data_IF_900516934580
#
_entry.id   IF_900516934580
#
_cell.length_a   1.000
_cell.length_b   1.000
_cell.length_c   1.000
_cell.angle_alpha   90.00
_cell.angle_beta   90.00
_cell.angle_gamma   90.00
#
_symmetry.space_group_name_H-M   'P 1'
#
loop_
_entity.id
_entity.type
_entity.pdbx_description
1 polymer ?
#
# COMPACT_ATOMS: atom_id res chain seq x y z
N UNK A 1 17.88 -10.47 -10.02
CA UNK A 1 17.92 -9.40 -10.57
C UNK A 1 16.37 -9.60 -10.66
N UNK A 2 15.61 -10.68 -11.77
CA UNK A 2 14.21 -11.02 -12.32
C UNK A 2 13.64 -10.52 -10.97
N UNK A 3 13.77 -11.81 -10.07
CA UNK A 3 12.42 -11.67 -8.72
C UNK A 3 12.56 -10.52 -8.28
N UNK A 4 13.11 -9.92 -7.95
CA UNK A 4 13.42 -8.78 -7.13
C UNK A 4 12.83 -7.35 -8.03
N UNK A 5 12.83 -7.22 -9.44
CA UNK A 5 12.04 -6.28 -10.01
C UNK A 5 10.37 -6.47 -10.19
N UNK A 6 10.05 -8.57 -10.29
CA UNK A 6 8.74 -8.42 -10.16
C UNK A 6 7.99 -8.47 -8.98
N UNK A 7 8.86 -8.85 -7.45
CA UNK A 7 8.23 -8.27 -6.47
C UNK A 7 8.27 -6.72 -5.84
N UNK A 8 9.15 -5.97 -6.59
CA UNK A 8 8.95 -4.66 -6.52
C UNK A 8 7.95 -3.80 -7.44
N UNK A 9 7.28 -4.11 -8.37
CA UNK A 9 6.50 -3.96 -9.47
C UNK A 9 5.07 -4.08 -8.71
N UNK A 10 5.01 -6.15 -8.55
CA UNK A 10 3.74 -6.15 -7.45
C UNK A 10 3.90 -5.19 -6.49
N UNK A 11 4.71 -5.19 -5.73
CA UNK A 11 4.43 -3.85 -4.50
C UNK A 11 3.58 -2.63 -4.92
N UNK A 12 4.59 -1.90 -5.55
CA UNK A 12 3.94 -0.71 -6.60
C UNK A 12 2.81 -0.99 -7.16
N UNK A 13 2.08 -2.08 -7.54
CA UNK A 13 0.92 -1.81 -8.40
C UNK A 13 -0.20 -2.03 -7.35
N UNK A 14 0.43 -2.87 -6.26
CA UNK A 14 -0.37 -2.79 -4.79
C UNK A 14 -0.92 -1.72 -4.02
N UNK A 15 0.17 -0.74 -3.90
CA UNK A 15 -0.11 0.78 -3.54
C UNK A 15 -1.14 1.32 -4.85
N UNK A 16 -0.72 1.51 -5.95
CA UNK A 16 -1.31 2.28 -7.16
C UNK A 16 -2.67 1.75 -7.43
N UNK A 17 -3.25 0.35 -7.19
CA UNK A 17 -4.60 -0.20 -7.31
C UNK A 17 -5.71 0.46 -6.02
N UNK A 18 -4.59 0.52 -5.00
CA UNK A 18 -5.44 0.94 -3.90
C UNK A 18 -5.76 2.22 -3.68
N UNK A 19 -4.59 3.38 -4.49
CA UNK A 19 -4.82 4.43 -4.32
C UNK A 19 -6.03 4.87 -5.31
N UNK A 20 -6.02 3.73 -6.57
CA UNK A 20 -7.01 4.43 -7.29
C UNK A 20 -8.17 4.26 -6.91
N UNK A 21 -8.55 2.82 -6.35
CA UNK A 21 -9.90 2.27 -5.41
C UNK A 21 -10.24 3.97 -4.85
N UNK A 22 -9.50 4.65 -3.76
CA UNK A 22 -9.62 5.44 -2.88
C UNK A 22 -10.21 6.38 -4.43
N UNK A 23 -9.14 6.87 -5.36
CA UNK A 23 -9.81 7.59 -6.28
C UNK A 23 -10.74 7.77 -6.96
N UNK A 24 -11.67 6.24 -7.37
CA UNK A 24 -12.60 5.98 -7.60
C UNK A 24 -13.47 6.99 -6.79
N UNK A 25 -13.89 6.00 -5.63
CA UNK A 25 -14.75 5.75 -4.38
C UNK A 25 -14.98 7.57 -3.94
N UNK A 26 -13.98 8.33 -3.84
CA UNK A 26 -13.70 9.49 -3.93
C UNK A 26 -14.14 10.59 -4.78
N UNK A 27 -13.87 10.13 -6.03
CA UNK A 27 -14.63 10.68 -7.23
C UNK A 27 -16.12 10.94 -7.61
N UNK A 28 -16.85 9.53 -7.10
CA UNK A 28 -17.90 9.26 -7.24
C UNK A 28 -18.48 9.89 -6.11
N UNK A 29 -18.16 10.37 -5.10
CA UNK A 29 -18.66 10.88 -3.94
C UNK A 29 -18.36 12.36 -4.31
N UNK A 30 -17.17 12.95 -5.26
CA UNK A 30 -16.79 14.47 -5.11
C UNK A 30 -17.79 14.93 -6.73
N UNK A 31 -17.94 13.86 -7.50
CA UNK A 31 -18.69 13.97 -9.27
C UNK A 31 -20.51 14.77 -8.51
N UNK A 32 -20.84 13.67 -7.32
CA UNK A 32 -22.06 14.14 -7.41
C UNK A 32 -22.42 15.02 -5.98
N UNK A 33 -21.37 15.69 -5.12
CA UNK A 33 -22.18 16.63 -3.99
C UNK A 33 -20.96 17.60 -3.66
N UNK A 34 -19.41 17.56 -3.84
CA UNK A 34 -18.80 18.95 -3.90
C UNK A 34 -18.97 19.90 -5.20
N UNK A 35 -19.17 19.46 -6.26
CA UNK A 35 -19.21 20.58 -7.86
C UNK A 35 -20.38 21.26 -7.21
N UNK A 36 -21.53 21.19 -6.40
CA UNK A 36 -22.52 21.78 -6.33
C UNK A 36 -22.27 22.72 -5.33
N UNK A 37 -21.78 22.12 -4.15
CA UNK A 37 -21.29 23.01 -2.69
C UNK A 37 -20.03 24.10 -3.39
N UNK A 38 -19.12 23.68 -3.94
CA UNK A 38 -18.24 24.23 -4.28
C UNK A 38 -18.36 25.41 -5.05
N UNK A 39 -19.30 25.47 -5.66
CA UNK A 39 -20.14 26.32 -6.92
C UNK A 39 -21.28 27.31 -5.79
N UNK A 40 -21.76 26.95 -4.69
CA UNK A 40 -22.32 27.36 -4.12
C UNK A 40 -21.88 28.22 -3.16
N UNK A 41 -20.44 27.66 -2.71
CA UNK A 41 -19.96 28.59 -1.93
C UNK A 41 -18.57 29.32 -2.49
N UNK A 42 -18.26 29.39 -3.44
CA UNK A 42 -16.86 29.69 -4.23
C UNK A 42 -17.24 30.41 -5.75
N UNK A 43 -18.52 30.15 -5.65
CA UNK A 43 -18.78 30.94 -7.61
C UNK A 43 -17.72 30.17 -8.61
N UNK A 44 -18.34 30.52 -9.89
CA UNK A 44 -17.31 30.41 -10.98
C UNK A 44 -16.22 31.70 -11.15
N UNK A 45 -15.39 31.40 -10.10
CA UNK A 45 -14.75 32.83 -9.98
C UNK A 45 -13.14 32.14 -10.79
N UNK A 46 -12.33 33.16 -11.00
CA UNK A 46 -10.82 32.41 -11.72
C UNK A 46 -10.09 31.70 -10.14
N UNK A 47 -10.39 32.58 -8.95
CA UNK A 47 -9.78 32.12 -8.10
C UNK A 47 -10.27 30.46 -7.34
N UNK A 48 -11.72 30.35 -7.88
CA UNK A 48 -12.37 29.40 -6.99
C UNK A 48 -12.35 28.02 -8.21
N UNK A 49 -11.91 28.15 -9.70
CA UNK A 49 -11.51 26.98 -10.20
C UNK A 49 -10.27 26.90 -9.80
N UNK A 50 -9.41 27.66 -9.47
CA UNK A 50 -7.80 27.48 -9.19
C UNK A 50 -7.95 26.62 -7.84
N UNK A 51 -8.49 26.93 -7.01
CA UNK A 51 -8.77 26.33 -4.98
C UNK A 51 -9.34 25.01 -5.57
N UNK A 52 -10.23 24.20 -6.66
CA UNK A 52 -10.69 23.12 -6.46
C UNK A 52 -9.95 22.02 -6.37
N UNK A 53 -8.81 22.18 -6.39
CA UNK A 53 -7.93 21.30 -7.10
C UNK A 53 -7.13 20.97 -5.58
N UNK A 54 -6.82 22.14 -4.87
CA UNK A 54 -6.49 22.10 -3.10
C UNK A 54 -7.39 21.24 -2.78
N UNK A 55 -8.93 22.02 -2.59
CA UNK A 55 -9.68 21.31 -1.86
C UNK A 55 -9.97 19.66 -1.96
N UNK A 56 -9.84 19.31 -3.35
CA UNK A 56 -9.97 17.81 -3.75
C UNK A 56 -8.52 17.15 -2.71
N UNK A 57 -7.15 17.53 -3.03
CA UNK A 57 -6.26 17.19 -2.50
C UNK A 57 -5.87 16.69 -1.04
N UNK A 58 -6.68 17.97 -0.39
CA UNK A 58 -7.20 18.29 1.65
C UNK A 58 -7.82 17.44 1.78
N UNK A 59 -8.82 16.73 0.59
CA UNK A 59 -10.09 16.00 1.04
C UNK A 59 -9.13 14.36 0.91
N UNK A 60 -8.52 14.51 0.06
CA UNK A 60 -7.76 12.55 -0.51
C UNK A 60 -7.05 12.74 0.68
N UNK A 61 -6.21 13.64 1.80
CA UNK A 61 -5.30 13.82 2.56
C UNK A 61 -6.06 13.22 4.20
N UNK A 62 -7.21 13.72 4.25
CA UNK A 62 -7.83 13.86 5.07
C UNK A 62 -8.46 11.74 4.89
N UNK A 63 -8.73 11.35 3.90
CA UNK A 63 -9.22 9.88 3.80
C UNK A 63 -7.75 8.97 4.22
N UNK A 64 -7.15 9.25 3.62
CA UNK A 64 -5.77 8.46 3.81
C UNK A 64 -5.02 8.53 5.31
N UNK A 65 -4.88 9.83 6.11
CA UNK A 65 -5.33 9.88 7.61
C UNK A 65 -6.00 9.21 8.54
N UNK A 66 -7.58 9.00 7.69
CA UNK A 66 -8.79 7.87 8.05
C UNK A 66 -8.62 6.98 8.18
N UNK A 67 -7.74 6.12 7.04
CA UNK A 67 -7.69 4.81 6.74
C UNK A 67 -6.29 4.31 7.42
N UNK A 68 -5.09 5.18 8.04
CA UNK A 68 -4.12 4.93 8.46
C UNK A 68 -4.67 4.49 10.41
N UNK A 69 -5.88 5.24 10.58
CA UNK A 69 -6.32 5.21 11.82
C UNK A 69 -7.28 3.95 11.74
N UNK A 70 -8.35 3.76 10.86
CA UNK A 70 -9.05 3.15 11.04
C UNK A 70 -9.05 2.15 10.35
N UNK A 71 -7.24 1.24 10.88
CA UNK A 71 -7.02 -0.04 10.24
C UNK A 71 -7.78 -1.47 9.69
N UNK A 72 -8.83 -1.93 10.90
CA UNK A 72 -9.62 -2.81 10.26
C UNK A 72 -10.85 -2.78 9.22
N UNK A 73 -11.13 -1.66 8.85
CA UNK A 73 -12.11 -1.09 8.00
C UNK A 73 -11.54 -0.96 7.04
N UNK A 74 -9.87 -0.38 6.58
CA UNK A 74 -9.30 -0.22 5.76
C UNK A 74 -9.01 -1.34 4.85
N UNK A 75 -8.17 -2.68 6.00
CA UNK A 75 -7.85 -4.12 6.02
C UNK A 75 -8.89 -4.68 5.08
N UNK A 76 -10.07 -4.38 5.09
CA UNK A 76 -11.78 -5.40 4.73
C UNK A 76 -12.35 -4.43 3.48
N UNK A 77 -12.23 -3.68 3.32
CA UNK A 77 -12.94 -1.97 2.30
C UNK A 77 -11.51 -2.54 1.02
N UNK A 78 -9.79 -2.19 1.17
CA UNK A 78 -9.31 -2.44 0.44
C UNK A 78 -8.39 -3.58 0.29
N UNK A 79 -8.93 -4.87 0.98
CA UNK A 79 -8.41 -6.14 0.35
C UNK A 79 -6.96 -6.28 0.81
N UNK A 80 -6.46 -5.87 1.73
CA UNK A 80 -5.20 -5.83 1.94
C UNK A 80 -4.34 -6.80 2.38
N UNK A 81 -5.30 -7.88 2.41
CA UNK A 81 -5.00 -9.12 2.98
C UNK A 81 -4.04 -10.41 1.89
N UNK A 82 -4.24 -9.59 0.79
CA UNK A 82 -3.85 -10.21 -0.74
C UNK A 82 -2.56 -8.98 -0.91
N UNK A 83 -2.07 -8.43 0.26
CA UNK A 83 -0.47 -7.53 -0.11
C UNK A 83 0.24 -8.36 0.13
N UNK A 84 1.52 -7.82 -0.28
CA UNK A 84 2.58 -7.90 -0.46
C UNK A 84 3.22 -7.63 1.60
N UNK A 85 2.47 -6.42 1.82
CA UNK A 85 3.55 -5.71 2.76
C UNK A 85 2.26 -6.68 4.06
N UNK A 86 3.07 -6.05 5.20
CA UNK A 86 2.70 -6.69 6.04
C UNK A 86 1.51 -5.48 6.51
N UNK A 87 0.81 -5.84 7.99
CA UNK A 87 -0.65 -4.80 8.14
C UNK A 87 -0.01 -3.47 8.33
N UNK A 88 1.18 -3.88 9.60
CA UNK A 88 1.72 -1.97 10.11
C UNK A 88 2.63 -1.27 9.37
N UNK A 89 2.87 -2.04 8.08
CA UNK A 89 3.65 -1.31 6.56
C UNK A 89 2.59 -1.01 5.90
N UNK A 90 1.22 -0.63 5.79
CA UNK A 90 0.46 -0.06 5.46
C UNK A 90 -0.19 1.35 5.91
N UNK A 91 0.03 0.96 7.80
CA UNK A 91 -0.15 2.42 8.41
C UNK A 91 0.63 3.43 7.61
N UNK A 92 1.68 3.17 7.73
CA UNK A 92 2.83 3.67 7.42
C UNK A 92 3.03 4.32 5.81
N UNK A 93 2.55 3.80 5.04
CA UNK A 93 2.22 3.62 3.37
C UNK A 93 0.87 5.20 3.62
N UNK A 94 -0.29 4.92 4.13
CA UNK A 94 -1.09 5.86 4.39
C UNK A 94 -1.14 7.25 5.19
N UNK A 95 -0.13 6.77 5.80
CA UNK A 95 0.53 7.84 6.63
C UNK A 95 1.16 8.92 5.84
N UNK A 96 2.45 8.41 4.62
CA UNK A 96 3.12 8.92 3.68
C UNK A 96 2.20 9.23 2.95
N UNK A 97 1.47 8.66 2.28
CA UNK A 97 0.17 9.03 1.12
C UNK A 97 -0.40 10.44 1.61
N UNK A 98 -0.55 10.49 2.86
CA UNK A 98 -1.68 11.74 3.92
C UNK A 98 -0.29 13.02 3.41
N UNK A 99 0.58 13.04 3.88
CA UNK A 99 2.01 13.74 3.91
C UNK A 99 1.98 13.93 2.54
N UNK A 100 1.79 13.55 1.81
CA UNK A 100 2.37 13.93 0.43
C UNK A 100 1.29 14.21 -0.66
N UNK A 101 -0.20 14.29 -0.02
CA UNK A 101 -1.33 14.50 -0.32
C UNK A 101 -1.82 16.36 0.17
N UNK A 102 -0.78 16.47 1.18
CA UNK A 102 -0.76 17.70 1.89
C UNK A 102 0.20 18.51 1.13
N UNK A 103 1.42 18.01 0.44
CA UNK A 103 2.06 18.42 0.17
C UNK A 103 1.87 19.30 -1.13
N UNK A 104 1.22 18.51 -1.97
CA UNK A 104 0.12 18.48 -3.14
C UNK A 104 -0.61 19.81 -2.83
N UNK A 105 -1.32 19.73 -1.70
CA UNK A 105 -2.38 20.90 -1.36
C UNK A 105 -1.92 22.09 -1.27
N UNK A 106 -0.76 22.31 -0.86
CA UNK A 106 -0.06 23.53 -0.39
C UNK A 106 0.95 23.75 -1.80
N UNK A 107 1.30 22.72 -2.51
CA UNK A 107 2.05 23.48 -3.34
C UNK A 107 0.88 24.49 -4.26
N UNK A 108 -0.61 23.63 -4.72
CA UNK A 108 -1.48 23.71 -5.44
C UNK A 108 -1.87 25.19 -4.95
N UNK A 109 -2.14 24.98 -3.67
CA UNK A 109 -2.69 26.62 -3.06
C UNK A 109 -1.53 27.96 -3.44
N UNK A 110 -0.34 27.24 -3.21
CA UNK A 110 0.62 28.07 -3.58
C UNK A 110 0.77 29.32 -4.89
N UNK A 111 0.52 27.56 -5.69
CA UNK A 111 0.14 27.91 -7.40
C UNK A 111 -0.91 28.89 -7.67
N UNK A 112 -1.81 28.70 -6.76
CA UNK A 112 -3.20 29.45 -7.41
C UNK A 112 -3.19 30.59 -7.20
N UNK A 113 -2.38 31.25 -5.59
CA UNK A 113 -2.37 32.74 -5.52
C UNK A 113 -1.38 33.11 -6.13
N UNK A 114 -0.12 32.68 -6.89
CA UNK A 114 1.07 33.34 -7.24
C UNK A 114 1.13 33.14 -8.83
N UNK A 115 0.55 32.09 -9.48
CA UNK A 115 0.50 31.53 -10.96
C UNK A 115 -0.46 32.23 -11.63
N UNK A 116 0.10 32.97 -12.75
CA UNK A 116 -0.65 32.93 -13.93
C UNK A 116 -1.53 31.54 -14.48
N UNK A 117 -3.00 31.70 -14.56
CA UNK A 117 -3.98 30.72 -15.22
C UNK A 117 -3.30 29.62 -15.67
N UNK A 118 -2.93 30.19 -17.09
CA UNK A 118 -2.04 29.78 -18.30
C UNK A 118 -0.80 28.19 -17.37
N UNK A 119 -0.35 29.27 -16.62
CA UNK A 119 1.29 28.34 -16.26
C UNK A 119 0.13 27.45 -15.05
N UNK A 120 -0.37 27.61 -14.17
CA UNK A 120 -0.83 26.58 -13.31
C UNK A 120 -2.12 25.42 -14.06
N UNK A 121 -2.64 26.12 -15.39
CA UNK A 121 -3.12 25.00 -16.07
C UNK A 121 -2.18 23.60 -16.45
N UNK A 122 -0.95 24.17 -16.74
CA UNK A 122 -0.13 23.30 -17.36
C UNK A 122 0.40 22.29 -16.17
N UNK A 123 0.92 22.97 -15.00
CA UNK A 123 1.18 22.24 -14.15
C UNK A 123 0.44 21.49 -13.29
N UNK A 124 -1.06 21.66 -13.19
CA UNK A 124 -2.01 20.88 -12.62
C UNK A 124 -2.33 19.55 -13.14
N UNK A 125 -2.17 19.87 -14.90
CA UNK A 125 -2.86 18.81 -15.54
C UNK A 125 -1.88 17.62 -15.99
N UNK A 126 -0.38 17.62 -15.61
CA UNK A 126 0.61 17.13 -15.96
C UNK A 126 1.28 16.62 -14.84
N UNK A 127 1.55 17.22 -13.39
CA UNK A 127 2.62 17.06 -12.76
C UNK A 127 2.11 16.40 -11.43
N UNK A 128 0.62 16.50 -11.08
CA UNK A 128 0.19 15.55 -10.07
C UNK A 128 0.26 14.08 -9.98
N UNK A 129 -0.33 13.67 -11.27
CA UNK A 129 -0.19 12.04 -11.40
C UNK A 129 1.16 11.27 -11.31
N UNK A 130 2.02 12.17 -12.12
CA UNK A 130 3.33 11.72 -12.62
C UNK A 130 4.21 11.76 -11.64
N UNK A 131 3.64 12.73 -10.35
CA UNK A 131 4.67 12.60 -8.91
C UNK A 131 4.02 11.98 -7.78
N UNK A 132 3.07 11.35 -7.97
CA UNK A 132 2.04 10.42 -7.39
C UNK A 132 2.72 8.70 -7.49
N UNK A 133 3.06 8.31 -9.07
CA UNK A 133 3.65 7.48 -9.56
C UNK A 133 5.17 7.57 -9.21
N UNK A 134 5.69 8.42 -9.14
CA UNK A 134 7.34 8.71 -8.55
C UNK A 134 7.23 8.16 -6.99
N UNK A 135 6.08 9.06 -6.12
CA UNK A 135 6.33 8.93 -4.86
C UNK A 135 5.91 7.39 -4.38
N UNK A 136 4.80 6.51 -5.64
CA UNK A 136 4.06 5.30 -4.89
C UNK A 136 5.39 4.45 -4.91
N UNK A 137 6.37 4.70 -5.94
CA UNK A 137 7.81 3.84 -6.76
C UNK A 137 8.39 4.13 -5.37
N UNK A 138 8.81 5.46 -4.88
CA UNK A 138 9.88 5.74 -3.31
C UNK A 138 9.08 4.85 -2.66
N UNK A 139 7.90 4.65 -2.02
CA UNK A 139 7.13 4.06 -1.14
C UNK A 139 7.86 2.52 -1.51
N UNK A 140 7.27 2.14 -1.92
CA UNK A 140 7.90 0.69 -2.60
C UNK A 140 9.23 -0.01 -2.19
N UNK A 141 9.79 0.99 -3.11
CA UNK A 141 11.62 0.98 -2.71
C UNK A 141 11.82 0.93 -1.57
N UNK A 142 11.23 1.84 -0.03
CA UNK A 142 11.28 2.02 1.03
C UNK A 142 11.20 0.68 1.66
N UNK A 143 10.01 0.08 1.52
CA UNK A 143 9.37 -1.14 2.23
C UNK A 143 9.96 -2.25 1.30
N UNK A 144 10.61 -2.46 0.63
CA UNK A 144 10.99 -3.89 -0.25
C UNK A 144 11.81 -4.78 0.78
N UNK A 145 12.36 -4.20 1.66
CA UNK A 145 12.98 -5.18 2.67
C UNK A 145 11.78 -5.81 3.48
N UNK A 146 10.78 -5.47 3.68
CA UNK A 146 9.67 -5.83 4.64
C UNK A 146 8.25 -6.44 3.75
N UNK A 147 8.63 -6.66 2.42
CA UNK A 147 7.72 -7.38 1.88
C UNK A 147 7.62 -8.67 2.17
N UNK A 148 6.64 -9.56 2.05
CA UNK A 148 6.29 -10.76 2.63
C UNK A 148 6.99 -11.52 1.43
N UNK A 149 7.37 -13.26 1.91
CA UNK A 149 7.69 -14.32 0.58
C UNK A 149 6.01 -14.22 -0.23
N UNK A 150 6.53 -14.50 -1.52
CA UNK A 150 5.12 -14.85 -2.72
C UNK A 150 4.51 -15.75 -2.17
N UNK A 151 5.17 -16.45 -2.00
CA UNK A 151 4.05 -18.09 -1.27
C UNK A 151 3.51 -17.78 -0.12
N UNK A 152 3.58 -16.93 0.59
CA UNK A 152 2.32 -16.41 1.46
C UNK A 152 1.50 -15.60 1.47
N UNK A 153 1.39 -15.16 -0.02
CA UNK A 153 0.18 -14.43 0.05
C UNK A 153 -0.69 -15.23 -0.76
N UNK A 154 -0.26 -16.30 -1.37
CA UNK A 154 -1.32 -17.52 -2.07
C UNK A 154 -1.68 -18.55 -1.52
N UNK A 155 -1.37 -18.85 0.16
CA UNK A 155 -1.35 -19.44 1.03
C UNK A 155 -3.02 -19.42 1.35
N UNK A 156 -3.76 -20.17 0.78
CA UNK A 156 -5.58 -20.72 1.50
C UNK A 156 -5.42 -20.87 3.29
N UNK A 157 -5.69 -19.88 3.64
CA UNK A 157 -6.66 -20.25 5.03
C UNK A 157 -6.45 -22.34 5.17
N UNK A 158 -6.98 -22.50 4.38
CA UNK A 158 -6.89 -24.36 3.94
C UNK A 158 -5.58 -24.86 3.92
N UNK A 159 -4.57 -24.68 3.39
CA UNK A 159 -3.24 -24.97 3.43
C UNK A 159 -2.23 -24.63 4.60
N UNK A 160 -2.82 -23.36 5.34
CA UNK A 160 -2.07 -23.45 6.85
C UNK A 160 -2.62 -24.41 7.94
N UNK A 161 -3.92 -24.96 7.52
CA UNK A 161 -4.48 -26.43 8.46
C UNK A 161 -4.03 -27.43 8.18
N UNK A 162 -4.09 -27.81 6.84
CA UNK A 162 -3.35 -28.77 6.22
C UNK A 162 -2.03 -29.14 6.53
N UNK A 163 -0.75 -27.69 6.49
CA UNK A 163 0.45 -27.89 6.97
C UNK A 163 0.57 -28.27 8.91
N UNK A 164 -0.63 -27.67 9.50
CA UNK A 164 -0.69 -28.16 10.76
C UNK A 164 -1.09 -29.47 11.40
N UNK A 165 -2.14 -29.79 10.34
CA UNK A 165 -2.66 -31.53 10.21
C UNK A 165 -1.77 -32.79 9.69
N UNK A 166 -0.57 -32.18 8.81
CA UNK A 166 -0.11 -32.90 7.96
C UNK A 166 1.68 -33.41 8.51
N UNK A 167 1.19 -33.47 10.32
CA UNK A 167 2.39 -34.71 10.68
C UNK A 167 1.70 -35.72 11.06
N UNK A 168 2.25 -36.85 10.72
CA UNK A 168 1.75 -38.06 10.80
C UNK A 168 1.39 -38.66 12.31
N UNK A 169 0.59 -38.72 13.06
CA UNK A 169 0.75 -39.07 14.16
C UNK A 169 1.52 -40.05 14.16
N UNK A 170 2.23 -40.12 14.73
CA UNK A 170 3.27 -41.17 15.09
C UNK A 170 2.84 -41.99 16.30
N UNK A 171 2.68 -43.21 16.16
CA UNK A 171 2.79 -44.22 16.90
C UNK A 171 3.02 -43.91 18.08
N UNK A 172 2.32 -44.24 19.39
CA UNK A 172 2.69 -43.96 20.66
C UNK A 172 3.79 -45.47 20.90
N UNK A 173 4.69 -44.94 21.83
CA UNK A 173 5.56 -45.57 22.80
C UNK A 173 6.78 -46.23 22.63
N UNK A 174 7.37 -45.57 23.88
CA UNK A 174 8.53 -46.48 24.31
C UNK A 174 10.11 -45.42 23.75
N UNK A 175 10.58 -44.89 24.86
CA UNK A 175 12.01 -44.34 24.70
C UNK A 175 12.91 -46.10 25.24
N UNK A 176 13.82 -46.23 24.75
CA UNK A 176 15.18 -46.96 25.66
C UNK A 176 16.01 -45.68 25.43
N UNK A 177 16.41 -45.13 26.83
CA UNK A 177 17.54 -44.84 27.07
C UNK A 177 18.61 -46.18 26.54
N UNK A 178 19.61 -45.75 26.17
CA UNK A 178 21.32 -45.99 25.98
C UNK A 178 22.05 -45.29 25.46
N UNK A 179 23.21 -44.27 26.06
CA UNK A 179 24.14 -43.89 25.46
C UNK A 179 24.98 -45.07 25.72
N UNK A 180 25.83 -45.14 24.24
CA UNK A 180 27.03 -45.88 24.34
C UNK A 180 27.96 -45.84 22.75
N UNK A 181 27.89 -44.70 22.67
CA UNK A 181 30.10 -44.88 22.21
C UNK A 181 29.95 -45.08 20.72
N UNK A 182 30.64 -44.49 20.38
CA UNK A 182 31.26 -44.04 18.86
C UNK A 182 32.55 -45.26 18.90
N UNK A 183 32.82 -45.56 17.61
CA UNK A 183 33.86 -46.12 16.76
C UNK A 183 34.08 -47.23 15.97
N UNK A 184 33.93 -47.04 14.62
CA UNK A 184 35.10 -46.50 13.72
C UNK A 184 36.10 -48.20 14.08
N UNK A 185 35.84 -48.47 12.13
CA UNK A 185 36.73 -49.39 11.37
C UNK A 185 37.63 -50.21 11.91
N UNK A 186 37.81 -51.48 11.68
CA UNK A 186 38.85 -51.72 10.45
C UNK A 186 38.71 -53.53 9.87
N UNK A 187 39.21 -53.55 8.87
CA UNK A 187 38.97 -54.78 7.19
C UNK A 187 40.17 -55.30 8.05
N UNK A 188 39.75 -56.79 7.39
CA UNK A 188 41.10 -57.29 6.75
C UNK A 188 41.27 -59.22 7.38
N UNK A 189 40.67 -60.01 6.93
CA UNK A 189 42.08 -61.25 6.83
C UNK A 189 43.21 -61.36 7.73
N UNK A 190 43.05 -62.99 7.54
CA UNK A 190 44.42 -63.86 8.55
C UNK A 190 44.26 -65.06 9.60
#
# INVERSE_FOLDING_TARGET
MITFFRRYAKASLSILWRVFQIVLIGGVIFNGAPDQIFQHFFGLTEFGIKLEPVLRATYFALIFLMLAFWRSLARTILFEKSSLFADEVWREIYLMLFAWALVLATLDAFLALYAPTEIWLGIVRSTPFLLLLIYIFLISFRYQGKLKPIADVHASPQDAELATYGSPMGIGGIAPSAKSGADLHDSGDG
#
